data_IF_007530044077
#
_entry.id   IF_007530044077
#
_cell.length_a   1.000
_cell.length_b   1.000
_cell.length_c   1.000
_cell.angle_alpha   90.00
_cell.angle_beta   90.00
_cell.angle_gamma   90.00
#
_symmetry.space_group_name_H-M   'P 1'
#
loop_
_entity.id
_entity.type
_entity.pdbx_description
1 polymer ?
#
# COMPACT_ATOMS: atom_id res chain seq x y z
N UNK A 1 6.59 5.79 1.93
CA UNK A 1 6.75 3.92 1.55
C UNK A 1 5.35 3.67 2.96
N UNK A 2 5.55 3.53 3.80
CA UNK A 2 4.43 3.60 5.03
C UNK A 2 2.91 3.92 4.57
N UNK A 3 2.41 4.93 3.42
CA UNK A 3 1.16 5.16 3.02
C UNK A 3 0.42 4.26 3.29
N UNK A 4 -0.49 4.34 3.66
CA UNK A 4 -2.17 3.64 3.55
C UNK A 4 -2.40 2.87 2.61
N UNK A 5 -2.01 3.46 1.21
CA UNK A 5 -2.26 3.01 -0.14
C UNK A 5 -1.20 2.25 -0.61
N UNK A 6 -0.11 1.94 0.04
CA UNK A 6 1.45 1.23 -0.53
C UNK A 6 1.09 0.09 0.25
N UNK A 7 0.96 0.18 1.78
CA UNK A 7 0.80 -1.21 2.67
C UNK A 7 -0.40 -2.15 2.20
N UNK A 8 -0.98 -1.99 1.47
CA UNK A 8 -2.35 -2.56 1.23
C UNK A 8 -1.65 -3.51 0.11
N UNK A 9 -0.55 -3.06 -0.67
CA UNK A 9 -0.61 -3.73 -1.98
C UNK A 9 0.87 -4.98 -2.13
N UNK A 10 1.76 -4.23 -1.25
CA UNK A 10 3.32 -5.32 -1.34
C UNK A 10 3.49 -5.37 -0.04
N UNK A 11 2.90 -4.62 0.92
CA UNK A 11 3.59 -4.59 2.38
C UNK A 11 3.30 -5.29 3.24
N UNK A 12 2.37 -6.51 2.80
CA UNK A 12 1.86 -7.23 3.61
C UNK A 12 2.78 -8.49 3.62
N UNK A 13 3.96 -8.94 2.83
CA UNK A 13 4.93 -9.82 3.15
C UNK A 13 6.59 -9.01 3.98
N UNK A 14 6.41 -7.60 3.68
CA UNK A 14 7.68 -6.77 3.90
C UNK A 14 8.37 -7.39 5.51
N UNK A 15 7.68 -6.83 6.57
CA UNK A 15 8.41 -7.77 7.55
C UNK A 15 8.95 -9.27 7.33
N UNK A 16 8.50 -10.24 7.29
CA UNK A 16 8.76 -11.30 6.82
C UNK A 16 9.95 -11.36 6.03
N UNK A 17 10.21 -10.99 4.76
CA UNK A 17 11.45 -10.63 4.10
C UNK A 17 12.13 -9.86 4.56
N UNK A 18 12.44 -8.76 5.43
CA UNK A 18 13.28 -8.58 6.30
C UNK A 18 14.17 -9.30 7.39
N UNK A 19 13.42 -9.95 8.00
CA UNK A 19 13.64 -10.88 9.03
C UNK A 19 14.00 -12.21 8.34
N UNK A 20 13.67 -12.36 7.19
CA UNK A 20 14.35 -13.28 6.26
C UNK A 20 15.76 -13.17 5.92
N UNK A 21 16.11 -11.93 5.70
CA UNK A 21 17.42 -10.74 5.32
C UNK A 21 18.16 -11.04 6.87
N UNK A 22 17.87 -10.85 7.72
CA UNK A 22 18.32 -11.05 9.08
C UNK A 22 18.90 -12.50 9.51
N UNK A 23 18.00 -13.12 9.11
CA UNK A 23 18.12 -14.88 9.21
C UNK A 23 19.25 -15.56 8.41
N UNK A 24 19.80 -14.64 6.98
CA UNK A 24 20.35 -15.17 6.27
C UNK A 24 21.46 -14.65 7.02
N UNK A 25 21.94 -13.64 7.44
CA UNK A 25 23.18 -12.79 8.03
C UNK A 25 23.02 -13.38 9.50
N UNK A 26 22.53 -13.82 10.11
CA UNK A 26 22.87 -15.01 11.39
C UNK A 26 22.94 -16.17 11.21
N UNK A 27 22.81 -16.93 10.37
CA UNK A 27 22.75 -18.38 10.64
C UNK A 27 23.82 -18.68 9.17
N UNK A 28 24.09 -18.28 8.29
CA UNK A 28 24.72 -18.06 7.13
C UNK A 28 25.83 -17.42 7.41
N UNK A 29 27.84 -17.83 7.39
CA UNK A 29 28.81 -17.39 7.07
C UNK A 29 28.45 -17.56 5.49
N UNK A 30 28.93 -16.17 5.07
CA UNK A 30 28.93 -15.56 3.33
C UNK A 30 30.41 -16.41 2.72
N UNK A 31 29.71 -17.53 1.89
CA UNK A 31 30.13 -17.95 0.71
C UNK A 31 29.81 -18.13 -0.14
N UNK A 32 29.95 -17.29 -1.02
CA UNK A 32 29.65 -16.58 -2.19
C UNK A 32 29.98 -17.56 -3.82
N UNK A 33 30.66 -18.16 -3.09
CA UNK A 33 31.11 -19.00 -4.40
C UNK A 33 30.50 -20.87 -4.66
N UNK A 34 29.89 -21.10 -3.50
CA UNK A 34 29.15 -21.87 -3.81
C UNK A 34 28.00 -21.96 -3.07
N UNK A 35 27.57 -21.25 -2.61
CA UNK A 35 26.38 -21.37 -1.70
C UNK A 35 25.01 -20.81 -3.10
N UNK A 36 24.49 -21.70 -3.60
CA UNK A 36 23.42 -21.21 -4.53
C UNK A 36 22.41 -20.00 -3.81
N UNK A 37 22.14 -20.55 -2.71
CA UNK A 37 20.82 -19.66 -1.77
C UNK A 37 21.23 -18.27 -1.46
N UNK A 38 22.72 -18.31 -1.03
CA UNK A 38 23.54 -16.90 -0.50
C UNK A 38 23.36 -15.82 -1.87
N UNK A 39 23.32 -16.70 -3.22
CA UNK A 39 23.57 -15.61 -4.34
C UNK A 39 22.14 -15.79 -5.15
N UNK A 40 21.56 -16.61 -4.76
CA UNK A 40 19.86 -15.87 -4.74
C UNK A 40 19.19 -14.77 -3.80
N UNK A 41 19.56 -15.02 -2.95
CA UNK A 41 19.24 -14.16 -1.62
C UNK A 41 19.98 -12.47 -2.03
N UNK A 42 21.03 -12.46 -2.58
CA UNK A 42 21.86 -11.51 -2.91
C UNK A 42 21.33 -10.59 -3.75
N UNK A 43 20.72 -11.55 -4.92
CA UNK A 43 20.38 -11.45 -6.38
C UNK A 43 19.11 -10.50 -6.13
N UNK A 44 18.01 -11.37 -5.47
CA UNK A 44 16.87 -10.80 -5.09
C UNK A 44 16.74 -9.65 -3.94
N UNK A 45 17.26 -9.63 -2.85
CA UNK A 45 17.74 -8.07 -2.04
C UNK A 45 18.61 -7.73 -2.72
N UNK A 46 19.22 -7.15 -3.63
CA UNK A 46 20.14 -6.32 -4.15
C UNK A 46 18.97 -5.51 -5.23
N UNK A 47 17.85 -6.35 -6.01
CA UNK A 47 17.28 -6.22 -6.57
C UNK A 47 16.26 -5.21 -5.73
N UNK A 48 15.61 -5.67 -4.92
CA UNK A 48 14.47 -5.72 -3.96
C UNK A 48 15.21 -3.80 -3.53
N UNK A 49 15.84 -3.72 -2.87
CA UNK A 49 16.85 -2.49 -2.58
C UNK A 49 16.99 -1.45 -3.94
N UNK A 50 17.64 -1.45 -5.09
CA UNK A 50 17.99 -1.13 -6.21
C UNK A 50 16.42 -0.49 -6.43
N UNK A 51 15.04 -1.56 -6.71
CA UNK A 51 13.92 -0.64 -6.61
C UNK A 51 13.38 0.60 -5.67
N UNK A 52 13.48 -0.01 -4.24
CA UNK A 52 13.16 0.55 -3.13
C UNK A 52 14.03 2.12 -3.03
N UNK A 53 15.27 2.23 -3.20
CA UNK A 53 15.91 3.37 -3.79
C UNK A 53 15.74 4.21 -4.64
N UNK A 54 15.61 3.81 -6.05
CA UNK A 54 15.14 4.14 -7.15
C UNK A 54 13.54 4.99 -7.12
N UNK A 55 12.93 4.37 -6.06
CA UNK A 55 11.86 5.11 -6.25
C UNK A 55 11.41 5.78 -4.92
N UNK A 56 12.28 5.76 -4.12
CA UNK A 56 12.54 6.76 -3.03
C UNK A 56 13.18 8.16 -3.58
N UNK A 57 13.66 8.13 -4.67
CA UNK A 57 14.16 9.32 -5.32
C UNK A 57 13.09 9.92 -6.32
N UNK A 58 12.67 9.46 -7.16
CA UNK A 58 12.15 9.89 -8.18
C UNK A 58 10.67 10.77 -7.81
N UNK A 59 10.19 10.51 -6.65
CA UNK A 59 9.10 11.33 -6.10
C UNK A 59 7.33 11.28 -6.70
N UNK A 60 7.31 10.99 -7.99
CA UNK A 60 6.32 10.35 -8.48
C UNK A 60 5.65 8.42 -8.40
N UNK A 61 5.83 8.63 -7.38
CA UNK A 61 5.42 7.19 -6.81
C UNK A 61 3.70 6.78 -7.21
N UNK A 62 4.06 5.52 -7.96
CA UNK A 62 2.31 5.23 -8.60
C UNK A 62 2.66 3.78 -8.18
N UNK A 63 1.57 3.70 -7.67
CA UNK A 63 1.16 1.50 -7.04
C UNK A 63 1.32 0.90 -8.20
N UNK A 64 1.03 0.90 -9.64
CA UNK A 64 1.69 -0.29 -10.04
C UNK A 64 3.41 -0.60 -9.83
N UNK A 65 3.87 0.24 -9.45
CA UNK A 65 5.45 -0.33 -9.30
C UNK A 65 6.21 -0.97 -8.06
N UNK A 66 4.77 -0.99 -7.25
CA UNK A 66 4.99 -2.51 -6.33
C UNK A 66 4.89 -3.49 -6.92
N UNK A 67 4.71 -3.63 -8.16
CA UNK A 67 4.48 -5.03 -9.05
C UNK A 67 5.71 -5.46 -9.50
N UNK A 68 6.69 -4.73 -9.59
CA UNK A 68 8.16 -5.21 -10.12
C UNK A 68 9.13 -5.73 -8.92
N UNK A 69 8.41 -5.79 -7.07
CA UNK A 69 9.50 -5.84 -6.68
C UNK A 69 8.64 -6.84 -5.95
N UNK A 70 7.64 -7.43 -6.53
CA UNK A 70 7.12 -8.52 -5.78
C UNK A 70 7.78 -10.30 -6.14
N UNK A 71 8.56 -10.06 -7.45
CA UNK A 71 9.10 -11.41 -8.08
C UNK A 71 10.42 -11.55 -6.59
N UNK A 72 11.22 -10.31 -5.92
CA UNK A 72 12.12 -10.06 -5.24
C UNK A 72 11.74 -10.29 -3.76
N UNK A 73 10.48 -10.00 -3.62
CA UNK A 73 9.70 -10.16 -2.27
C UNK A 73 9.14 -11.78 -2.12
N UNK A 74 9.03 -12.50 -2.95
CA UNK A 74 8.43 -13.46 -3.11
C UNK A 74 9.92 -14.22 -3.16
N UNK A 75 10.74 -14.29 -3.62
CA UNK A 75 11.93 -15.13 -2.80
C UNK A 75 12.50 -15.04 -1.92
N UNK A 76 12.50 -14.04 -1.33
CA UNK A 76 13.22 -13.51 0.22
C UNK A 76 12.42 -14.29 0.81
N UNK A 77 10.93 -14.48 0.81
CA UNK A 77 10.01 -14.83 1.64
C UNK A 77 10.52 -16.50 1.42
N UNK A 78 10.47 -16.87 -0.06
CA UNK A 78 10.69 -18.41 0.00
C UNK A 78 12.01 -18.85 0.43
N UNK A 79 13.06 -18.54 0.01
CA UNK A 79 14.33 -18.54 0.71
C UNK A 79 14.67 -18.50 2.31
N UNK A 80 14.04 -17.33 2.87
CA UNK A 80 13.75 -17.08 3.90
C UNK A 80 13.27 -18.15 4.93
N UNK A 81 12.01 -18.69 5.06
CA UNK A 81 11.46 -19.77 5.31
C UNK A 81 12.45 -20.85 5.29
N UNK A 82 13.19 -20.99 4.56
CA UNK A 82 13.90 -22.76 4.38
C UNK A 82 14.82 -22.39 5.18
N UNK A 83 15.44 -20.94 5.32
CA UNK A 83 16.69 -21.16 6.08
C UNK A 83 16.36 -20.47 7.55
N UNK A 84 15.57 -20.03 7.77
CA UNK A 84 14.62 -19.91 9.23
C UNK A 84 14.53 -21.16 9.46
N UNK A 85 13.36 -21.99 8.85
CA UNK A 85 13.48 -24.05 8.71
C UNK A 85 14.56 -24.80 9.77
N UNK A 86 15.62 -23.92 8.74
CA UNK A 86 16.86 -24.87 8.94
C UNK A 86 17.42 -24.76 10.49
N UNK A 87 17.28 -23.12 11.21
CA UNK A 87 18.04 -22.69 12.23
C UNK A 87 17.05 -23.24 13.18
N UNK A 88 15.35 -22.92 13.27
CA UNK A 88 14.53 -23.68 13.84
C UNK A 88 14.94 -24.79 14.80
N UNK A 89 15.21 -26.14 13.76
CA UNK A 89 15.42 -27.25 13.79
C UNK A 89 17.12 -27.63 14.41
N UNK A 90 17.66 -26.27 14.69
CA UNK A 90 19.28 -26.30 15.15
C UNK A 90 18.53 -25.91 16.92
N UNK A 91 19.46 -26.11 17.85
CA UNK A 91 19.60 -25.85 18.83
C UNK A 91 20.15 -24.07 19.11
N UNK A 92 20.41 -23.38 18.26
CA UNK A 92 21.01 -21.68 18.42
C UNK A 92 19.55 -20.69 18.69
N UNK A 93 19.94 -19.54 18.91
CA UNK A 93 19.11 -18.51 19.32
C UNK A 93 18.30 -18.18 18.07
N UNK A 94 19.21 -18.48 17.05
CA UNK A 94 18.32 -18.30 15.51
C UNK A 94 17.39 -19.25 15.17
N UNK A 95 16.91 -19.92 16.07
CA UNK A 95 15.79 -20.65 15.75
C UNK A 95 14.34 -20.03 15.86
N UNK A 96 14.53 -18.79 17.30
CA UNK A 96 13.78 -18.12 17.51
C UNK A 96 13.05 -16.81 15.91
N UNK A 97 13.78 -17.17 15.05
CA UNK A 97 12.90 -16.07 14.19
C UNK A 97 12.26 -16.31 12.89
N UNK A 98 11.87 -17.81 13.24
CA UNK A 98 10.94 -18.50 12.49
C UNK A 98 9.56 -17.60 13.48
N UNK A 99 9.19 -18.25 14.81
CA UNK A 99 8.01 -17.84 15.20
C UNK A 99 8.09 -16.18 15.26
N UNK A 100 8.63 -15.65 15.32
CA UNK A 100 9.45 -14.13 15.85
C UNK A 100 8.61 -13.43 14.18
N UNK A 101 9.32 -13.75 12.90
CA UNK A 101 9.20 -13.59 11.53
C UNK A 101 7.31 -13.83 11.30
N UNK A 102 6.27 -14.55 12.11
CA UNK A 102 5.20 -15.16 11.24
C UNK A 102 4.43 -14.02 12.57
N UNK A 103 4.85 -13.95 13.81
CA UNK A 103 3.99 -12.88 15.10
C UNK A 103 4.20 -11.13 14.25
N UNK A 104 5.49 -10.79 13.89
CA UNK A 104 5.79 -9.64 13.57
C UNK A 104 4.93 -9.30 12.18
N UNK A 105 5.05 -10.35 11.06
CA UNK A 105 3.65 -10.22 10.05
C UNK A 105 2.83 -10.34 10.17
N UNK A 106 2.07 -10.77 11.06
CA UNK A 106 0.94 -10.98 11.36
C UNK A 106 0.25 -9.57 12.06
N UNK A 107 1.59 -8.85 12.89
CA UNK A 107 1.04 -7.68 13.81
C UNK A 107 0.69 -6.46 12.51
N UNK A 108 1.89 -6.56 11.73
CA UNK A 108 1.87 -5.75 10.28
C UNK A 108 0.59 -5.99 9.45
N UNK A 109 0.17 -6.72 9.37
CA UNK A 109 -1.28 -7.31 8.48
C UNK A 109 -2.43 -6.82 9.41
N UNK A 110 -2.29 -6.69 10.56
CA UNK A 110 -3.96 -6.41 11.42
C UNK A 110 -3.65 -4.77 11.46
N UNK A 111 -2.60 -4.75 11.43
CA UNK A 111 -2.04 -2.69 11.66
C UNK A 111 -2.70 -2.41 10.44
N UNK A 112 -2.14 -3.01 9.36
CA UNK A 112 -2.60 -2.08 7.92
C UNK A 112 -4.34 -2.52 7.58
N UNK A 113 -4.77 -4.07 8.18
CA UNK A 113 -6.42 -4.09 8.03
C UNK A 113 -7.22 -3.26 9.51
N UNK A 114 -6.87 -2.24 9.82
CA UNK A 114 -6.89 -1.02 10.55
C UNK A 114 -7.77 -0.08 10.41
N UNK A 115 -7.29 0.20 8.74
CA UNK A 115 -7.85 1.35 7.70
C UNK A 115 -8.99 0.94 6.38
N UNK A 116 -9.14 -0.64 7.17
CA UNK A 116 -10.20 -1.13 6.54
C UNK A 116 -11.56 -1.48 7.43
N UNK A 117 -12.19 -1.22 8.04
CA UNK A 117 -13.05 -1.39 9.30
C UNK A 117 -14.01 -2.76 9.04
N UNK A 118 -14.46 -2.49 7.56
CA UNK A 118 -15.30 -3.92 7.67
C UNK A 118 -14.82 -5.23 7.40
N UNK A 119 -13.35 -5.04 6.97
CA UNK A 119 -12.23 -6.26 6.83
C UNK A 119 -11.92 -6.25 7.74
N UNK A 120 -11.40 -5.99 8.46
CA UNK A 120 -10.79 -6.26 9.86
C UNK A 120 -11.55 -6.80 11.09
N UNK A 121 -12.74 -6.55 11.07
CA UNK A 121 -14.00 -7.01 11.76
C UNK A 121 -13.79 -8.68 11.98
N UNK A 122 -13.72 -9.33 10.99
CA UNK A 122 -13.62 -10.96 10.58
C UNK A 122 -11.94 -11.35 9.65
N UNK A 123 -11.47 -10.37 9.23
CA UNK A 123 -9.66 -10.85 8.57
C UNK A 123 -8.65 -10.82 10.05
N UNK A 124 -8.90 -9.82 10.53
CA UNK A 124 -7.99 -9.70 11.61
C UNK A 124 -7.78 -10.77 12.77
N UNK A 125 -9.04 -11.15 13.32
CA UNK A 125 -9.05 -12.18 13.85
C UNK A 125 -8.93 -13.61 13.59
N UNK A 126 -8.81 -13.71 12.09
CA UNK A 126 -8.91 -15.30 11.78
C UNK A 126 -7.13 -15.21 11.52
N UNK A 127 -6.57 -13.80 11.18
CA UNK A 127 -4.94 -13.94 10.44
C UNK A 127 -4.39 -14.24 11.93
N UNK A 128 -5.34 -13.36 13.04
CA UNK A 128 -4.28 -12.96 14.86
C UNK A 128 -4.26 -14.62 15.90
N UNK A 129 -5.70 -15.56 15.45
CA UNK A 129 -5.79 -16.12 16.10
C UNK A 129 -5.11 -17.18 15.46
N UNK A 130 -4.81 -17.94 14.36
CA UNK A 130 -4.14 -19.19 13.02
C UNK A 130 -3.02 -18.69 13.47
N UNK A 131 -2.77 -17.31 13.45
CA UNK A 131 -1.09 -16.87 13.77
C UNK A 131 -0.64 -17.65 15.09
N UNK A 132 -1.88 -17.20 15.99
CA UNK A 132 -1.32 -17.34 17.19
C UNK A 132 -1.13 -19.14 18.24
N UNK A 133 -2.27 -19.66 16.96
CA UNK A 133 -2.54 -21.01 16.94
C UNK A 133 -0.68 -21.90 16.30
N UNK A 134 -0.55 -21.73 15.28
CA UNK A 134 0.52 -21.78 14.58
C UNK A 134 2.52 -21.45 15.58
N UNK A 135 2.02 -19.84 16.01
CA UNK A 135 3.42 -19.67 16.82
C UNK A 135 2.78 -20.25 18.44
N UNK A 136 2.30 -20.40 18.81
CA UNK A 136 2.14 -21.45 20.49
C UNK A 136 3.01 -22.99 19.62
N UNK A 137 2.03 -23.50 18.70
CA UNK A 137 2.61 -24.30 18.39
C UNK A 137 4.21 -25.20 18.08
N UNK A 138 4.83 -23.75 17.82
CA UNK A 138 6.32 -23.70 17.21
C UNK A 138 7.23 -23.32 18.81
N UNK A 139 6.81 -22.36 19.68
CA UNK A 139 7.28 -22.13 20.24
C UNK A 139 7.14 -23.19 21.60
N UNK A 140 5.76 -24.71 21.27
CA UNK A 140 5.95 -25.65 21.61
C UNK A 140 6.86 -26.46 21.93
N UNK A 141 6.93 -26.94 20.95
CA UNK A 141 8.25 -27.68 19.66
C UNK A 141 9.48 -27.31 20.91
N UNK A 142 10.01 -25.86 20.50
CA UNK A 142 10.94 -25.69 20.46
C UNK A 142 11.78 -25.77 22.13
N UNK A 143 10.39 -25.90 22.93
CA UNK A 143 10.81 -25.10 24.18
C UNK A 143 10.98 -26.96 24.62
N UNK A 144 10.50 -27.55 24.55
CA UNK A 144 10.66 -29.11 25.05
C UNK A 144 12.05 -29.64 24.41
N UNK A 145 13.35 -29.68 24.94
CA UNK A 145 14.22 -30.14 24.65
C UNK A 145 14.80 -31.43 24.66
N UNK A 146 13.71 -32.45 25.67
CA UNK A 146 13.43 -33.98 25.58
C UNK A 146 12.58 -33.91 24.58
N UNK A 147 12.44 -33.46 23.81
CA UNK A 147 11.56 -34.30 22.65
C UNK A 147 12.48 -35.02 21.35
N UNK A 148 12.46 -36.01 21.38
CA UNK A 148 13.41 -36.59 20.27
C UNK A 148 12.79 -36.35 18.77
N UNK A 149 13.66 -35.41 18.12
CA UNK A 149 13.42 -34.87 16.66
C UNK A 149 13.01 -36.01 16.19
N UNK A 150 11.73 -36.90 16.19
CA UNK A 150 11.78 -37.47 14.83
C UNK A 150 11.14 -37.13 13.73
N UNK A 151 10.63 -37.89 12.76
CA UNK A 151 10.33 -37.76 11.44
C UNK A 151 8.58 -37.04 11.70
N UNK A 152 7.84 -37.44 12.61
CA UNK A 152 6.64 -36.71 12.82
C UNK A 152 6.39 -35.60 13.48
N UNK A 153 7.44 -35.40 14.63
CA UNK A 153 7.42 -34.27 15.39
C UNK A 153 8.35 -33.04 14.08
N UNK A 154 9.37 -33.33 12.79
CA UNK A 154 9.43 -32.57 12.73
C UNK A 154 8.43 -31.84 11.09
N UNK A 155 7.59 -33.18 11.05
CA UNK A 155 6.55 -33.41 9.76
C UNK A 155 5.73 -32.20 10.73
N UNK A 156 4.77 -32.56 11.69
CA UNK A 156 4.05 -31.55 12.76
C UNK A 156 4.53 -29.91 12.72
N UNK A 157 5.84 -29.89 13.24
CA UNK A 157 6.37 -28.61 13.48
C UNK A 157 6.51 -27.67 11.78
N UNK A 158 6.74 -28.79 10.49
CA UNK A 158 6.87 -28.38 9.71
C UNK A 158 5.22 -27.68 9.13
N UNK A 159 4.16 -28.38 9.33
CA UNK A 159 3.09 -28.20 8.63
C UNK A 159 2.63 -27.05 9.90
N UNK A 160 2.96 -26.63 11.45
CA UNK A 160 2.68 -25.73 12.06
C UNK A 160 3.30 -24.20 11.32
N UNK A 161 4.30 -24.18 10.76
CA UNK A 161 5.06 -23.20 10.26
C UNK A 161 4.27 -22.69 8.93
N UNK A 162 4.55 -23.94 8.19
CA UNK A 162 3.87 -24.18 6.79
C UNK A 162 1.82 -23.47 6.57
N UNK A 163 1.45 -23.59 7.65
CA UNK A 163 -0.07 -23.37 8.00
C UNK A 163 0.26 -21.82 8.28
N UNK A 164 0.89 -21.28 9.14
CA UNK A 164 1.67 -19.86 9.46
C UNK A 164 1.55 -19.21 8.26
N UNK A 165 2.54 -19.66 7.43
CA UNK A 165 2.55 -18.73 6.15
C UNK A 165 1.72 -18.69 5.17
N UNK A 166 0.97 -19.99 4.98
CA UNK A 166 -0.33 -19.53 4.18
C UNK A 166 -1.18 -18.51 4.89
N UNK A 167 -1.58 -18.51 6.52
CA UNK A 167 -2.33 -17.64 6.93
C UNK A 167 -2.01 -16.18 6.56
N UNK A 168 -0.78 -16.08 6.72
CA UNK A 168 -0.53 -14.40 6.17
C UNK A 168 -0.47 -14.08 4.69
N UNK A 169 -0.72 -15.29 3.69
CA UNK A 169 -1.30 -15.06 2.60
C UNK A 169 -2.94 -14.69 2.10
N UNK A 170 -3.65 -15.00 3.18
CA UNK A 170 -5.01 -14.65 3.43
C UNK A 170 -5.44 -13.54 2.71
N UNK A 171 -4.63 -12.80 3.35
CA UNK A 171 -5.09 -10.90 3.05
C UNK A 171 -4.51 -10.58 1.67
N UNK A 172 -3.53 -11.10 1.51
CA UNK A 172 -2.65 -10.81 0.26
C UNK A 172 -3.81 -11.01 -1.27
N UNK A 173 -4.02 -12.83 -1.01
CA UNK A 173 -4.76 -13.31 -2.10
C UNK A 173 -5.82 -12.49 -1.95
N UNK A 174 -7.16 -12.22 -0.83
CA UNK A 174 -8.42 -11.55 -1.06
C UNK A 174 -8.00 -10.76 -1.92
N UNK A 175 -6.87 -9.24 -1.41
CA UNK A 175 -6.53 -8.19 -1.90
C UNK A 175 -6.48 -8.04 -3.50
N UNK A 176 -5.88 -9.56 -3.87
CA UNK A 176 -5.64 -10.06 -5.72
C UNK A 176 -6.70 -10.10 -5.97
N UNK A 177 -7.58 -11.05 -5.31
CA UNK A 177 -9.36 -11.39 -6.20
C UNK A 177 -9.81 -10.53 -6.29
N UNK A 178 -9.71 -9.30 -5.04
CA UNK A 178 -10.69 -7.99 -5.30
C UNK A 178 -9.95 -7.25 -6.35
N UNK A 179 -9.09 -7.10 -6.97
CA UNK A 179 -8.76 -6.38 -8.28
C UNK A 179 -9.28 -7.34 -9.72
N UNK A 180 -9.34 -8.40 -9.34
CA UNK A 180 -9.80 -9.40 -10.43
C UNK A 180 -11.26 -8.92 -10.72
N UNK A 181 -12.13 -9.59 -9.73
CA UNK A 181 -13.36 -9.50 -9.63
C UNK A 181 -14.49 -7.60 -9.53
N UNK A 182 -13.58 -7.01 -9.26
CA UNK A 182 -13.94 -5.50 -9.22
C UNK A 182 -13.19 -4.51 -10.16
N UNK A 183 -14.16 -3.90 -11.47
CA UNK A 183 -13.25 -3.02 -12.15
C UNK A 183 -12.58 -1.97 -11.54
N UNK A 184 -11.12 -2.40 -11.41
CA UNK A 184 -10.64 -1.49 -10.42
C UNK A 184 -9.68 -0.51 -11.31
N UNK A 185 -9.70 0.65 -11.32
CA UNK A 185 -9.77 2.54 -12.13
C UNK A 185 -8.06 1.79 -12.94
N UNK A 186 -8.78 2.23 -14.69
CA UNK A 186 -7.89 1.68 -15.55
C UNK A 186 -5.97 3.06 -15.98
N UNK A 187 -6.79 3.83 -15.06
CA UNK A 187 -5.09 4.44 -15.23
C UNK A 187 -4.25 4.38 -13.88
N UNK A 188 -4.39 3.81 -12.98
CA UNK A 188 -3.99 3.37 -11.74
C UNK A 188 -4.57 2.28 -11.39
N UNK A 189 -4.25 1.03 -11.82
CA UNK A 189 -4.15 -0.57 -11.21
C UNK A 189 -4.07 -0.43 -9.66
N UNK A 190 -4.92 -1.02 -8.60
CA UNK A 190 -4.71 -0.80 -7.12
C UNK A 190 -5.51 -2.33 -6.75
N UNK A 191 -4.72 -3.02 -6.05
CA UNK A 191 -4.93 -4.24 -5.34
C UNK A 191 -6.16 -3.80 -4.01
N UNK A 192 -7.36 -4.32 -3.66
CA UNK A 192 -7.91 -4.30 -3.22
C UNK A 192 -8.98 -3.23 -2.83
N UNK A 193 -9.59 -3.27 -1.62
CA UNK A 193 -10.57 -1.98 -1.48
C UNK A 193 -10.04 -0.76 -1.15
N UNK A 194 -10.83 0.43 -1.43
CA UNK A 194 -10.48 1.75 -1.10
C UNK A 194 -10.25 2.00 0.33
N UNK A 195 -9.23 2.35 0.85
CA UNK A 195 -8.65 2.52 2.08
C UNK A 195 -9.86 3.87 3.10
N UNK A 196 -10.55 3.35 4.25
CA UNK A 196 -11.47 4.73 4.65
C UNK A 196 -10.93 5.69 5.81
N UNK A 197 -9.88 5.77 5.32
CA UNK A 197 -8.31 6.37 6.62
C UNK A 197 -9.04 7.83 6.09
N UNK A 198 -9.55 8.98 6.82
CA UNK A 198 -9.66 10.48 6.49
C UNK A 198 -8.13 11.07 6.99
N UNK A 199 -8.22 11.88 6.02
CA UNK A 199 -6.65 12.50 6.02
C UNK A 199 -5.28 11.81 6.28
N UNK A 200 -4.53 11.53 4.76
CA UNK A 200 -3.25 11.30 4.68
C UNK A 200 -2.97 12.33 3.54
N UNK A 201 -2.52 13.89 3.76
CA UNK A 201 -1.90 14.32 3.14
C UNK A 201 -2.00 14.44 1.69
N UNK A 202 -2.76 14.92 0.97
CA UNK A 202 -2.71 15.42 -0.49
C UNK A 202 -0.99 16.26 -0.33
N UNK A 203 -0.55 15.94 -0.97
CA UNK A 203 0.85 17.12 -1.49
C UNK A 203 0.60 18.50 -1.67
N UNK A 204 0.67 19.65 -1.09
CA UNK A 204 0.29 20.50 -1.39
C UNK A 204 0.86 21.01 -2.94
N UNK A 205 0.95 20.56 -3.85
CA UNK A 205 1.37 20.90 -5.47
C UNK A 205 1.03 19.88 -6.30
N UNK A 206 -0.18 19.01 -6.45
CA UNK A 206 -0.61 18.26 -7.51
C UNK A 206 -2.05 18.87 -7.79
N UNK A 207 -2.45 19.74 -8.70
CA UNK A 207 -3.69 20.06 -9.09
C UNK A 207 -4.06 18.90 -10.15
N UNK A 208 -4.81 17.88 -9.66
CA UNK A 208 -4.97 16.85 -10.54
C UNK A 208 -6.72 16.65 -10.12
N UNK A 209 -7.74 16.42 -11.34
CA UNK A 209 -8.80 16.41 -11.34
C UNK A 209 -9.60 14.84 -10.69
N UNK A 210 -10.22 15.46 -9.18
CA UNK A 210 -10.46 14.27 -8.29
C UNK A 210 -11.73 13.87 -9.19
N UNK A 211 -11.86 12.49 -10.06
CA UNK A 211 -12.53 11.28 -10.29
C UNK A 211 -14.28 11.64 -10.01
N UNK A 212 -15.40 11.97 -10.07
CA UNK A 212 -16.53 11.72 -9.83
C UNK A 212 -16.95 10.38 -9.54
N UNK A 213 -17.22 10.29 -8.27
CA UNK A 213 -17.92 9.49 -7.83
C UNK A 213 -19.62 9.78 -7.49
N UNK A 214 -20.08 9.11 -8.96
CA UNK A 214 -21.63 8.84 -8.88
C UNK A 214 -21.96 9.75 -8.61
N UNK A 215 -23.19 9.55 -9.47
CA UNK A 215 -24.62 10.56 -10.38
C UNK A 215 -24.87 11.76 -9.59
N UNK A 216 -25.14 11.80 -8.13
CA UNK A 216 -24.84 12.82 -7.58
C UNK A 216 -23.68 14.24 -7.54
N UNK A 217 -22.41 13.56 -7.92
CA UNK A 217 -21.11 14.33 -7.89
C UNK A 217 -21.49 15.25 -9.25
N UNK A 218 -21.86 14.25 -10.42
CA UNK A 218 -22.29 14.72 -11.78
C UNK A 218 -23.20 16.00 -12.00
N UNK A 219 -24.21 15.70 -11.15
CA UNK A 219 -25.45 16.81 -10.77
C UNK A 219 -24.57 17.87 -10.50
N UNK A 220 -24.41 17.59 -8.99
CA UNK A 220 -23.77 18.70 -7.89
C UNK A 220 -22.47 19.64 -9.51
N UNK A 221 -21.35 19.27 -10.34
CA UNK A 221 -20.57 19.71 -11.26
C UNK A 221 -21.39 20.52 -12.29
N UNK A 222 -22.31 19.69 -12.73
CA UNK A 222 -23.02 20.25 -13.79
C UNK A 222 -23.81 21.70 -13.31
N UNK A 223 -24.50 22.08 -11.81
CA UNK A 223 -25.04 22.95 -11.39
C UNK A 223 -24.09 23.38 -10.99
N UNK A 224 -22.46 23.36 -10.64
CA UNK A 224 -21.60 24.31 -10.43
C UNK A 224 -21.32 24.95 -11.64
N UNK A 225 -20.58 24.38 -12.60
CA UNK A 225 -20.36 24.80 -14.15
C UNK A 225 -21.56 25.81 -14.62
N UNK A 226 -22.62 25.09 -14.67
CA UNK A 226 -24.02 26.36 -14.82
C UNK A 226 -23.62 27.71 -14.59
N UNK A 227 -23.66 27.53 -12.91
CA UNK A 227 -23.25 28.90 -12.14
C UNK A 227 -22.39 29.85 -12.01
N UNK A 228 -21.26 29.20 -12.85
CA UNK A 228 -19.88 29.48 -13.22
C UNK A 228 -20.30 30.39 -14.43
N UNK A 229 -20.59 29.67 -15.39
CA UNK A 229 -21.39 30.35 -16.63
C UNK A 229 -22.03 31.66 -16.53
N UNK A 230 -23.38 31.54 -15.36
CA UNK A 230 -23.97 32.06 -15.33
C UNK A 230 -23.75 33.77 -15.04
N UNK A 231 -22.58 33.18 -13.51
CA UNK A 231 -22.14 34.14 -12.88
C UNK A 231 -21.18 35.21 -14.11
N UNK A 232 -20.77 34.43 -14.72
CA UNK A 232 -19.46 35.29 -15.64
C UNK A 232 -20.64 35.93 -16.73
N UNK A 233 -21.75 35.82 -17.27
CA UNK A 233 -22.49 35.71 -18.56
C UNK A 233 -23.23 37.17 -17.46
N UNK A 234 -24.05 37.24 -16.50
CA UNK A 234 -24.12 38.40 -15.47
C UNK A 234 -22.80 39.26 -15.29
N UNK A 235 -22.09 38.97 -15.17
CA UNK A 235 -20.72 39.74 -14.80
C UNK A 235 -20.53 40.40 -16.06
N UNK A 236 -20.39 39.95 -17.26
CA UNK A 236 -20.04 40.42 -18.69
C UNK A 236 -21.69 41.36 -18.98
N UNK A 237 -22.67 41.24 -18.60
CA UNK A 237 -24.10 42.02 -19.09
C UNK A 237 -23.87 43.59 -18.11
N UNK A 238 -23.51 43.22 -17.06
CA UNK A 238 -23.22 44.35 -15.95
C UNK A 238 -21.58 45.51 -16.47
N UNK A 239 -21.00 44.82 -16.92
CA UNK A 239 -19.73 45.56 -17.56
C UNK A 239 -20.40 46.76 -18.72
N UNK A 240 -21.26 46.12 -19.64
CA UNK A 240 -21.55 46.09 -20.86
C UNK A 240 -22.42 47.35 -21.02
N UNK A 241 -23.53 47.27 -19.62
CA UNK A 241 -24.73 48.53 -19.01
C UNK A 241 -23.35 49.50 -18.56
N UNK A 242 -22.65 49.76 -17.87
CA UNK A 242 -21.94 50.81 -17.05
C UNK A 242 -20.76 51.48 -18.60
N UNK A 243 -20.40 50.77 -19.25
CA UNK A 243 -19.74 51.30 -20.69
C UNK A 243 -21.13 51.82 -21.49
N UNK A 244 -22.32 51.21 -21.58
CA UNK A 244 -23.70 51.90 -22.45
C UNK A 244 -23.60 53.21 -21.45
N UNK A 245 -23.91 53.72 -19.96
CA UNK A 245 -24.55 54.73 -19.42
C UNK A 245 -23.12 55.55 -19.30
N UNK A 246 -21.97 55.24 -19.39
CA UNK A 246 -20.52 56.00 -19.61
C UNK A 246 -20.36 56.86 -20.90
N UNK A 247 -20.90 56.16 -21.85
CA UNK A 247 -20.90 56.54 -22.82
C UNK A 247 -22.29 57.75 -23.62
N UNK A 248 -23.18 57.63 -22.40
CA UNK A 248 -24.32 58.26 -22.73
C UNK A 248 -24.28 59.08 -21.76
N UNK A 249 -23.40 59.56 -20.76
CA UNK A 249 -23.28 61.02 -20.24
C UNK A 249 -22.22 61.73 -20.77
N UNK A 250 -21.07 60.67 -21.40
CA UNK A 250 -20.14 61.92 -22.09
C UNK A 250 -20.83 62.18 -23.46
N UNK A 251 -21.95 61.69 -24.02
CA UNK A 251 -22.45 62.51 -24.83
C UNK A 251 -23.60 63.37 -25.06
N UNK A 252 -23.81 63.51 -23.47
CA UNK A 252 -24.85 64.24 -22.91
C UNK A 252 -23.96 65.59 -22.39
N UNK A 253 -22.68 65.41 -21.92
CA UNK A 253 -21.61 66.49 -21.71
C UNK A 253 -21.42 67.19 -22.72
N UNK A 254 -21.21 66.77 -23.72
CA UNK A 254 -20.52 66.97 -24.97
C UNK A 254 -21.64 68.09 -25.78
N UNK A 255 -23.25 67.60 -25.59
CA UNK A 255 -23.85 68.81 -26.12
C UNK A 255 -24.17 69.81 -25.12
N UNK A 256 -23.81 69.73 -23.99
CA UNK A 256 -24.25 71.03 -23.13
C UNK A 256 -22.75 71.53 -23.09
N UNK A 257 -21.79 71.65 -23.32
CA UNK A 257 -20.60 72.26 -23.91
C UNK A 257 -20.48 72.67 -24.71
N UNK A 258 -21.62 72.14 -26.27
CA UNK A 258 -21.69 72.79 -27.26
C UNK A 258 -22.65 74.39 -27.23
N UNK A 259 -23.42 74.05 -26.61
CA UNK A 259 -24.55 74.87 -26.10
C UNK A 259 -23.79 75.94 -25.51
N UNK A 260 -23.21 75.92 -24.35
CA UNK A 260 -22.66 77.20 -23.89
C UNK A 260 -21.29 77.69 -24.49
N UNK A 261 -21.15 77.21 -25.69
CA UNK A 261 -20.35 77.92 -26.65
C UNK A 261 -21.21 78.61 -27.98
N UNK A 262 -22.51 79.34 -27.51
CA UNK A 262 -23.13 80.02 -28.68
C UNK A 262 -23.85 81.77 -27.60
#
# INVERSE_FOLDING_TARGET
MFGVNLGGQIGWLLPFALIAIIALLAVQRFRFQENKRQIGMVLWGMWLLTMAIFFTVDGAFHQYYMTEMSPGLGALVGIGLVVMWQAYRGRSWSGWLLPLALALTAVAQIYMLLSYPSWSQWLSPIIGILTIVAVAALIFFRLRPTLKWSLSVSQLAASAAGLGLAVLLVAPTIWSGYAVIHNVESSAPTAGPPAQVADAAAFPGQGGYGGFRGQGDMVVFLVGEQMVAFRVRVQAARHAQDKMYLARGLRALDREATLIRR
#
